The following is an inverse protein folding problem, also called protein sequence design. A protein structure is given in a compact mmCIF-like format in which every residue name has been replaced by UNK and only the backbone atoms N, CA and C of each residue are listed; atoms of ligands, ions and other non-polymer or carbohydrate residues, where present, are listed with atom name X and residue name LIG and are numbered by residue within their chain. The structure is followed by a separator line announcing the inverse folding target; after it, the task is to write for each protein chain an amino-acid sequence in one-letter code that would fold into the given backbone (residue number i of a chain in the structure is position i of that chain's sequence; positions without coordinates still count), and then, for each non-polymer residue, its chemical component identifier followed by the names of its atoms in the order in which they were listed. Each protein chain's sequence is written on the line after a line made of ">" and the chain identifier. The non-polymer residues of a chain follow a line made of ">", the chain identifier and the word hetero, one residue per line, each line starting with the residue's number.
data_IF_616030369502
#
_entry.id   IF_616030369502
#
_cell.length_a   1.000
_cell.length_b   1.000
_cell.length_c   1.000
_cell.angle_alpha   90.00
_cell.angle_beta   90.00
_cell.angle_gamma   90.00
#
_symmetry.space_group_name_H-M   'P 1'
#
loop_
_entity.id
_entity.type
_entity.pdbx_description
1 polymer ?
#
# COMPACT_ATOMS: atom_id res chain seq x y z
N UNK A 1 -12.90 -29.60 30.62
CA UNK A 1 -13.34 -30.46 29.09
C UNK A 1 -12.25 -29.27 28.55
N UNK A 2 -11.78 -28.41 28.57
CA UNK A 2 -10.69 -27.48 27.49
C UNK A 2 -9.57 -28.31 27.70
N UNK A 3 -8.87 -28.83 28.56
CA UNK A 3 -7.84 -29.27 28.69
C UNK A 3 -7.71 -30.73 27.94
N UNK A 4 -8.75 -31.48 27.85
CA UNK A 4 -9.06 -32.30 26.79
C UNK A 4 -8.86 -32.01 25.49
N UNK A 5 -8.92 -31.47 24.67
CA UNK A 5 -8.94 -30.70 23.55
C UNK A 5 -7.60 -30.31 23.77
N UNK A 6 -7.14 -29.41 23.98
CA UNK A 6 -5.52 -28.81 23.56
C UNK A 6 -4.16 -30.03 23.73
N UNK A 7 -4.63 -31.22 24.64
CA UNK A 7 -3.68 -32.39 24.39
C UNK A 7 -4.13 -33.15 23.36
N UNK A 8 -4.89 -33.04 22.42
CA UNK A 8 -5.38 -33.81 21.50
C UNK A 8 -4.47 -33.02 20.04
N UNK A 9 -4.48 -31.51 19.64
CA UNK A 9 -4.16 -31.05 19.20
C UNK A 9 -2.31 -30.63 19.09
N UNK A 10 -2.15 -31.23 20.41
CA UNK A 10 -0.23 -31.59 20.52
C UNK A 10 0.03 -32.93 19.10
N UNK A 11 -0.51 -33.79 19.14
CA UNK A 11 -0.13 -34.86 18.41
C UNK A 11 -0.36 -34.76 17.17
N UNK A 12 -0.70 -34.02 16.30
CA UNK A 12 -1.25 -33.90 14.82
C UNK A 12 -0.13 -32.99 14.55
N UNK A 13 1.32 -33.73 14.24
CA UNK A 13 2.52 -33.03 12.89
C UNK A 13 1.43 -33.19 11.77
N UNK A 14 1.00 -32.54 11.20
CA UNK A 14 0.50 -32.50 9.93
C UNK A 14 1.39 -31.05 9.46
N UNK A 15 2.35 -31.66 8.68
CA UNK A 15 3.00 -30.01 8.13
C UNK A 15 1.86 -29.69 7.03
N UNK A 16 0.83 -29.06 7.05
CA UNK A 16 0.10 -28.14 6.48
C UNK A 16 0.89 -26.74 6.95
N UNK A 17 1.37 -26.12 6.01
CA UNK A 17 1.57 -24.79 5.74
C UNK A 17 0.38 -24.27 5.28
N UNK A 18 -0.59 -23.99 6.39
CA UNK A 18 -1.68 -23.13 6.07
C UNK A 18 -1.08 -21.62 5.73
N UNK A 19 -1.56 -21.14 4.77
CA UNK A 19 -1.30 -20.16 4.33
C UNK A 19 -1.42 -18.84 5.13
N UNK A 20 -0.74 -17.90 5.96
CA UNK A 20 -0.66 -17.47 7.16
C UNK A 20 -0.89 -15.90 6.43
N UNK A 21 -2.58 -15.64 6.87
CA UNK A 21 -3.43 -15.12 6.72
C UNK A 21 -2.91 -13.42 7.36
N UNK A 22 -2.39 -12.61 6.77
CA UNK A 22 -2.00 -11.30 7.34
C UNK A 22 -0.28 -11.03 7.08
N UNK A 23 0.62 -12.39 6.90
CA UNK A 23 1.83 -11.77 6.31
C UNK A 23 2.23 -11.30 5.28
N UNK A 24 2.36 -10.04 4.64
CA UNK A 24 2.28 -9.48 3.60
C UNK A 24 3.27 -8.41 3.27
N UNK A 25 4.30 -8.77 1.66
CA UNK A 25 5.16 -7.57 2.02
C UNK A 25 4.38 -6.01 2.76
N UNK A 26 5.35 -5.45 2.77
CA UNK A 26 5.15 -3.89 2.93
C UNK A 26 5.86 -2.58 1.61
N UNK A 27 5.07 -2.09 1.47
CA UNK A 27 5.39 -0.63 0.46
C UNK A 27 5.45 0.48 0.98
N UNK A 28 5.96 1.30 0.27
CA UNK A 28 6.56 3.02 1.47
C UNK A 28 6.42 3.66 0.36
N UNK A 29 6.10 5.14 -0.05
CA UNK A 29 6.14 6.44 -1.10
C UNK A 29 6.25 7.34 -0.21
N UNK A 30 7.05 8.37 0.35
CA UNK A 30 7.59 9.51 0.98
C UNK A 30 7.89 10.67 0.06
N UNK A 31 7.59 11.98 -0.16
CA UNK A 31 7.92 12.69 -0.82
C UNK A 31 8.08 14.12 0.11
N UNK A 32 9.22 14.93 -0.30
CA UNK A 32 9.80 15.74 0.30
C UNK A 32 10.08 16.99 -0.46
N UNK A 33 10.03 18.57 -0.41
CA UNK A 33 9.55 19.28 -1.21
C UNK A 33 10.73 19.65 -1.79
N UNK A 34 12.38 19.35 -1.08
CA UNK A 34 13.31 19.44 -1.64
C UNK A 34 14.35 18.31 -1.18
N UNK A 35 15.65 18.28 -1.90
CA UNK A 35 16.51 17.27 -1.33
C UNK A 35 16.91 17.55 -0.03
N UNK A 36 16.70 16.04 0.74
CA UNK A 36 16.97 16.32 2.32
C UNK A 36 17.93 14.97 2.64
N UNK A 37 19.11 15.47 3.24
CA UNK A 37 19.59 14.64 3.88
C UNK A 37 19.33 13.54 5.00
N UNK A 38 18.38 13.58 5.21
CA UNK A 38 17.84 12.98 6.58
C UNK A 38 16.53 12.14 6.08
N UNK A 39 16.59 12.41 4.60
CA UNK A 39 15.00 11.23 3.76
C UNK A 39 15.56 9.80 4.43
N UNK A 40 17.08 9.41 4.09
CA UNK A 40 17.51 8.00 4.24
C UNK A 40 17.57 7.63 5.99
N UNK A 41 17.34 8.94 6.61
CA UNK A 41 17.46 8.60 7.90
C UNK A 41 15.33 7.84 8.26
N UNK A 42 14.87 9.09 7.56
CA UNK A 42 13.41 8.69 7.51
C UNK A 42 12.83 7.17 6.72
N UNK A 43 13.56 6.75 5.50
CA UNK A 43 13.18 5.81 5.01
C UNK A 43 13.73 4.32 6.03
N UNK A 44 14.87 4.61 6.42
CA UNK A 44 15.11 3.59 7.47
C UNK A 44 14.28 3.09 8.69
N UNK A 45 13.77 4.37 9.34
CA UNK A 45 13.03 4.46 9.89
C UNK A 45 11.64 3.01 9.59
N UNK A 46 10.64 4.10 8.28
CA UNK A 46 9.73 3.66 8.02
C UNK A 46 10.49 1.94 7.39
N UNK A 47 11.13 1.60 6.96
CA UNK A 47 11.58 0.24 6.69
C UNK A 47 11.73 -0.73 8.03
N UNK A 48 12.30 -0.32 8.70
CA UNK A 48 12.29 -1.23 9.62
C UNK A 48 10.82 -1.08 10.59
N UNK A 49 9.94 -0.40 10.39
CA UNK A 49 8.64 -0.17 11.31
C UNK A 49 7.83 -1.34 10.13
N UNK A 50 8.68 -1.77 9.25
CA UNK A 50 7.88 -3.29 8.44
C UNK A 50 8.37 -3.87 8.59
N UNK A 51 9.41 -4.22 9.31
CA UNK A 51 10.34 -5.49 9.22
C UNK A 51 9.44 -6.41 9.40
N UNK A 52 8.36 -6.74 10.37
CA UNK A 52 7.23 -7.64 10.98
C UNK A 52 7.06 -8.25 9.79
N UNK A 53 6.33 -7.34 8.71
CA UNK A 53 5.65 -7.86 7.07
C UNK A 53 6.55 -8.65 6.34
N UNK A 54 8.27 -8.67 6.27
CA UNK A 54 8.60 -8.83 5.38
C UNK A 54 10.25 -9.04 5.80
N UNK A 55 11.21 -10.08 5.44
CA UNK A 55 12.59 -10.06 6.36
C UNK A 55 13.41 -10.79 4.91
N UNK A 56 12.99 -11.18 3.78
CA UNK A 56 13.49 -11.62 2.53
C UNK A 56 14.37 -10.65 1.71
N UNK A 57 13.51 -9.49 1.48
CA UNK A 57 14.40 -8.90 1.23
C UNK A 57 14.02 -6.97 1.17
N UNK A 58 14.75 -6.47 1.42
CA UNK A 58 14.54 -4.71 1.69
C UNK A 58 14.97 -4.18 0.69
N UNK A 59 14.71 -3.38 -0.14
CA UNK A 59 14.81 -2.11 -0.92
C UNK A 59 14.84 -0.70 -0.75
N UNK A 60 15.06 0.24 -1.15
CA UNK A 60 14.77 2.00 -0.83
C UNK A 60 15.34 2.25 -2.37
N UNK A 61 14.32 3.33 -2.98
CA UNK A 61 14.37 4.14 -4.32
C UNK A 61 14.75 5.63 -3.82
N UNK A 62 15.87 6.65 -4.19
CA UNK A 62 15.46 7.62 -4.04
C UNK A 62 15.65 8.37 -5.46
N UNK A 63 14.98 9.61 -5.19
CA UNK A 63 14.86 10.82 -6.37
C UNK A 63 15.70 11.50 -5.95
N UNK A 64 17.26 12.24 -6.40
CA UNK A 64 17.94 12.87 -6.30
C UNK A 64 18.05 14.11 -6.78
N UNK A 65 18.62 15.13 -6.76
CA UNK A 65 18.31 16.23 -7.38
C UNK A 65 18.56 16.67 -9.13
N UNK A 66 19.33 15.75 -9.63
CA UNK A 66 19.28 15.68 -11.40
C UNK A 66 18.18 15.03 -11.44
N UNK A 67 17.53 14.44 -11.19
CA UNK A 67 16.53 13.63 -11.20
C UNK A 67 17.31 11.84 -11.55
N UNK A 68 18.14 11.84 -10.70
CA UNK A 68 19.30 10.73 -11.00
C UNK A 68 18.44 9.94 -9.70
N UNK A 69 18.29 8.48 -9.82
CA UNK A 69 17.64 7.41 -9.28
C UNK A 69 19.20 6.85 -8.16
N UNK A 70 18.77 6.68 -6.98
CA UNK A 70 19.82 5.84 -6.10
C UNK A 70 18.76 4.77 -5.69
N UNK A 71 19.40 3.40 -6.64
CA UNK A 71 18.21 2.54 -6.15
C UNK A 71 19.37 1.37 -5.47
N UNK A 72 19.03 0.95 -4.09
CA UNK A 72 19.56 0.40 -3.07
C UNK A 72 18.74 -0.73 -2.42
N UNK A 73 19.12 -2.15 -2.79
CA UNK A 73 17.85 -3.04 -2.47
C UNK A 73 19.24 -4.62 -2.71
N UNK A 74 18.63 -5.23 -1.70
CA UNK A 74 19.39 -6.94 -1.32
C UNK A 74 18.45 -7.62 -0.66
N UNK A 75 18.99 -9.05 -0.81
CA UNK A 75 18.32 -10.41 0.42
C UNK A 75 18.65 -9.87 1.67
N UNK A 76 17.64 -10.03 2.50
CA UNK A 76 17.96 -9.87 3.69
C UNK A 76 16.65 -8.52 4.86
N UNK A 77 16.58 -8.43 5.87
CA UNK A 77 16.03 -7.75 6.47
C UNK A 77 16.52 -6.44 7.20
N UNK A 78 15.27 -5.46 6.92
CA UNK A 78 15.64 -3.93 7.26
C UNK A 78 16.64 -3.60 8.10
N UNK A 79 16.42 -4.48 9.41
CA UNK A 79 17.58 -3.97 10.29
C UNK A 79 19.31 -4.49 9.93
N UNK A 80 18.86 -5.19 9.05
CA UNK A 80 20.76 -5.22 8.92
C UNK A 80 20.67 -4.02 7.69
N UNK A 81 19.99 -4.40 6.31
CA UNK A 81 20.18 -3.71 4.84
C UNK A 81 20.12 -2.46 5.05
N UNK A 82 19.43 -1.59 6.07
CA UNK A 82 19.77 -0.29 6.06
C UNK A 82 20.76 0.36 6.13
N UNK A 83 21.59 -0.47 7.18
CA UNK A 83 23.17 0.14 7.64
C UNK A 83 23.77 -0.40 6.50
N UNK A 84 23.97 -2.13 5.84
CA UNK A 84 24.90 -2.34 4.88
C UNK A 84 24.47 -1.85 3.64
N UNK A 85 23.59 -1.04 3.40
CA UNK A 85 23.43 -0.86 1.90
C UNK A 85 23.69 0.99 1.80
N UNK A 86 23.57 1.38 2.75
CA UNK A 86 23.74 2.94 3.16
C UNK A 86 22.63 3.51 3.36
N UNK A 87 21.59 3.02 3.40
CA UNK A 87 19.71 3.29 3.26
C UNK A 87 19.62 4.74 3.83
N UNK A 88 19.98 4.72 5.36
CA UNK A 88 20.23 5.72 6.22
C UNK A 88 21.19 7.15 5.95
N UNK A 89 22.04 6.91 5.14
CA UNK A 89 23.06 8.19 4.69
C UNK A 89 22.43 8.56 3.43
N UNK A 90 21.67 8.19 2.74
CA UNK A 90 20.87 8.73 1.54
C UNK A 90 20.16 9.86 1.17
N UNK A 91 20.56 10.33 0.49
CA UNK A 91 19.71 11.91 0.66
C UNK A 91 18.88 11.63 -0.75
N UNK A 92 18.20 12.48 -0.44
CA UNK A 92 16.80 12.74 -1.82
C UNK A 92 15.67 13.40 -1.65
N UNK A 93 14.93 13.54 -2.42
CA UNK A 93 13.48 14.25 -2.65
C UNK A 93 12.15 13.37 -2.31
N UNK A 94 12.66 12.10 -2.69
CA UNK A 94 10.95 11.54 -2.73
C UNK A 94 12.00 9.57 -2.83
N UNK A 95 11.07 8.84 -1.73
CA UNK A 95 11.45 7.85 -1.61
C UNK A 95 10.62 6.81 -1.79
N UNK A 96 11.04 5.94 -2.57
CA UNK A 96 10.24 4.58 -3.01
C UNK A 96 10.65 3.57 -2.26
N UNK A 97 10.37 2.63 -1.28
CA UNK A 97 10.76 1.49 -0.41
C UNK A 97 9.76 0.09 -0.27
N UNK A 98 10.14 -1.27 0.00
CA UNK A 98 9.73 -2.10 -0.04
C UNK A 98 10.03 -3.17 1.36
N UNK A 99 9.34 -3.86 1.97
CA UNK A 99 10.13 -5.18 2.45
C UNK A 99 9.12 -6.41 1.72
N UNK A 100 10.41 -7.47 1.48
CA UNK A 100 9.22 -8.13 0.60
C UNK A 100 9.45 -9.58 2.36
N UNK A 101 8.16 -10.34 1.74
CA UNK A 101 7.97 -11.54 1.76
C UNK A 101 7.76 -12.48 0.75
N UNK A 102 8.60 -13.04 0.53
CA UNK A 102 8.75 -14.16 -0.77
C UNK A 102 7.14 -15.16 -1.34
N UNK A 103 6.48 -14.70 -1.56
CA UNK A 103 5.26 -15.58 -1.75
C UNK A 103 5.25 -15.74 -3.53
N UNK A 104 5.99 -15.47 -4.10
CA UNK A 104 6.12 -15.39 -5.54
C UNK A 104 7.27 -15.04 -6.12
N UNK A 105 8.11 -16.05 -6.74
CA UNK A 105 9.64 -15.75 -7.07
C UNK A 105 10.34 -16.09 -6.49
N UNK A 106 11.79 -16.40 -6.89
CA UNK A 106 12.71 -16.93 -6.06
C UNK A 106 13.29 -15.25 -4.66
N UNK A 107 14.12 -16.21 -4.11
CA UNK A 107 14.43 -14.56 -2.82
C UNK A 107 16.14 -14.33 -3.26
N UNK A 108 16.15 -13.41 -4.35
CA UNK A 108 17.48 -12.75 -4.75
C UNK A 108 17.26 -11.36 -4.96
N UNK A 109 18.29 -11.03 -5.50
CA UNK A 109 18.25 -9.56 -5.61
C UNK A 109 17.38 -8.86 -6.95
N UNK A 110 17.13 -9.83 -8.06
CA UNK A 110 16.52 -9.30 -9.07
C UNK A 110 14.99 -9.27 -8.93
N UNK A 111 14.41 -10.26 -7.69
CA UNK A 111 13.13 -10.05 -7.45
C UNK A 111 12.89 -9.33 -6.15
N UNK A 112 14.15 -8.48 -5.90
CA UNK A 112 13.59 -7.17 -4.80
C UNK A 112 13.57 -5.84 -5.15
N UNK A 113 12.45 -5.37 -4.55
CA UNK A 113 11.52 -4.26 -4.82
C UNK A 113 12.50 -3.45 -4.21
N UNK A 114 12.57 -1.90 -5.12
CA UNK A 114 11.92 -1.23 -5.57
C UNK A 114 12.58 -1.88 -7.20
N UNK A 115 11.47 -2.12 -8.19
CA UNK A 115 12.13 -1.50 -9.73
C UNK A 115 12.34 -0.72 -10.40
N UNK A 116 13.00 -0.32 -10.65
CA UNK A 116 13.55 0.60 -11.86
C UNK A 116 13.15 0.29 -13.03
N UNK A 117 12.42 1.02 -14.40
CA UNK A 117 12.47 0.55 -15.27
C UNK A 117 12.37 1.89 -16.30
N UNK A 118 12.68 1.27 -17.56
CA UNK A 118 13.16 2.78 -18.85
C UNK A 118 13.46 1.97 -19.99
N UNK A 119 12.46 1.06 -20.55
CA UNK A 119 12.43 0.37 -21.63
C UNK A 119 11.91 1.58 -22.51
N UNK A 120 10.79 2.62 -22.53
CA UNK A 120 10.50 3.47 -23.12
C UNK A 120 10.09 4.92 -22.03
N UNK A 121 9.57 4.65 -20.94
CA UNK A 121 10.11 5.79 -19.73
C UNK A 121 10.48 5.28 -18.82
N UNK A 122 11.23 6.65 -17.96
CA UNK A 122 12.24 6.09 -16.62
C UNK A 122 11.18 6.31 -15.65
N UNK A 123 10.78 5.57 -14.71
CA UNK A 123 9.42 5.31 -13.80
C UNK A 123 10.48 4.20 -12.78
N UNK A 124 10.15 4.45 -11.20
CA UNK A 124 10.37 3.46 -10.43
C UNK A 124 9.13 3.43 -9.52
N UNK A 125 9.03 2.16 -9.11
CA UNK A 125 8.17 1.54 -8.12
C UNK A 125 8.15 0.77 -7.20
N UNK A 126 7.06 0.18 -6.44
CA UNK A 126 7.24 -0.76 -5.88
C UNK A 126 5.75 -1.16 -5.41
N UNK A 127 5.51 -2.49 -4.97
CA UNK A 127 4.09 -2.70 -4.39
C UNK A 127 3.99 -4.01 -3.47
N UNK A 128 2.95 -3.75 -2.67
CA UNK A 128 2.59 -5.16 -1.81
C UNK A 128 1.25 -5.80 -2.24
N UNK A 129 0.98 -6.99 -2.27
CA UNK A 129 0.03 -7.63 -3.13
C UNK A 129 0.37 -9.39 -4.02
N UNK A 130 -0.34 -9.61 -4.28
CA UNK A 130 -0.01 -10.64 -5.25
C UNK A 130 -1.16 -10.47 -6.72
N UNK A 131 -0.53 -10.34 -7.74
CA UNK A 131 -1.15 -10.27 -8.97
C UNK A 131 -1.18 -11.52 -9.50
N UNK A 132 -1.73 -12.24 -9.79
CA UNK A 132 -1.66 -13.56 -10.12
C UNK A 132 -1.86 -14.01 -11.78
N UNK A 133 -1.91 -12.99 -12.54
CA UNK A 133 -1.76 -12.91 -14.68
C UNK A 133 -0.44 -12.37 -14.50
N UNK A 134 0.97 -13.04 -13.55
CA UNK A 134 2.47 -12.41 -13.96
C UNK A 134 2.69 -12.92 -15.37
N UNK A 135 2.15 -14.24 -15.86
CA UNK A 135 2.84 -15.04 -16.54
C UNK A 135 2.22 -14.39 -17.85
N UNK A 136 1.14 -14.23 -17.91
CA UNK A 136 0.32 -13.26 -19.19
C UNK A 136 0.92 -12.00 -19.55
N UNK A 137 1.41 -11.11 -18.07
CA UNK A 137 1.74 -9.70 -18.19
C UNK A 137 3.28 -9.75 -18.62
N UNK A 138 4.04 -10.95 -17.83
CA UNK A 138 5.65 -11.11 -18.96
C UNK A 138 5.28 -11.15 -20.36
N UNK A 139 4.85 -12.00 -21.01
CA UNK A 139 4.93 -12.42 -22.44
C UNK A 139 3.93 -11.26 -23.00
N UNK A 140 2.90 -10.65 -22.24
CA UNK A 140 2.55 -9.49 -22.92
C UNK A 140 3.73 -8.22 -23.16
N UNK A 141 4.03 -7.76 -22.36
CA UNK A 141 5.14 -6.47 -21.81
C UNK A 141 6.56 -7.41 -23.36
N UNK A 142 6.95 -8.55 -23.15
CA UNK A 142 8.31 -8.68 -23.97
C UNK A 142 7.70 -8.73 -25.20
N UNK A 143 6.55 -9.01 -26.12
CA UNK A 143 5.77 -8.80 -27.00
C UNK A 143 5.99 -7.00 -27.46
N UNK A 144 5.94 -6.34 -26.62
CA UNK A 144 5.84 -5.11 -26.53
C UNK A 144 6.98 -4.35 -26.52
N UNK A 145 8.37 -4.84 -26.36
CA UNK A 145 9.40 -4.69 -25.95
C UNK A 145 10.04 -4.11 -24.88
N UNK A 146 9.35 -4.56 -23.87
CA UNK A 146 9.81 -4.38 -22.45
C UNK A 146 11.14 -5.63 -22.45
N UNK A 147 12.26 -5.12 -21.51
CA UNK A 147 12.56 -6.09 -20.67
C UNK A 147 12.30 -6.38 -19.69
N UNK A 148 11.80 -7.16 -18.75
CA UNK A 148 11.57 -8.01 -18.03
C UNK A 148 12.59 -8.96 -17.23
N UNK A 149 13.79 -8.68 -16.17
CA UNK A 149 14.31 -9.19 -15.60
C UNK A 149 14.08 -10.00 -14.54
N UNK A 150 13.06 -9.70 -13.89
CA UNK A 150 12.48 -10.89 -13.05
C UNK A 150 11.48 -11.83 -13.02
N UNK A 151 10.96 -12.35 -12.09
CA UNK A 151 9.50 -13.16 -11.62
C UNK A 151 8.37 -12.56 -11.02
N UNK A 152 9.12 -11.29 -10.48
CA UNK A 152 8.44 -10.48 -9.01
C UNK A 152 7.41 -9.89 -9.93
N UNK A 153 6.04 -10.09 -9.72
CA UNK A 153 4.49 -9.36 -9.50
C UNK A 153 4.96 -7.93 -9.87
N UNK A 154 5.82 -7.63 -9.10
CA UNK A 154 5.62 -5.91 -9.27
C UNK A 154 6.56 -5.14 -9.90
N UNK A 155 7.47 -6.30 -10.64
CA UNK A 155 8.50 -5.53 -12.00
C UNK A 155 7.11 -5.84 -12.99
N UNK A 156 6.43 -6.47 -13.05
CA UNK A 156 5.14 -6.69 -14.20
C UNK A 156 4.44 -5.53 -14.00
N UNK A 157 3.84 -5.17 -12.59
CA UNK A 157 3.16 -3.80 -12.56
C UNK A 157 3.55 -2.55 -13.12
N UNK A 158 4.83 -2.14 -12.35
CA UNK A 158 5.45 -1.37 -12.84
C UNK A 158 5.65 -1.04 -14.37
N UNK A 159 6.31 -2.51 -14.64
CA UNK A 159 6.34 -2.30 -16.69
C UNK A 159 5.23 -2.20 -17.45
N UNK A 160 3.81 -2.28 -16.44
CA UNK A 160 3.01 -2.08 -17.56
C UNK A 160 2.04 -0.36 -17.18
N UNK A 161 2.42 0.23 -16.01
CA UNK A 161 2.54 1.62 -15.86
C UNK A 161 3.12 2.44 -17.20
N UNK A 162 4.54 1.70 -16.89
CA UNK A 162 5.53 2.39 -18.16
C UNK A 162 5.02 2.33 -19.63
N UNK A 163 4.40 1.14 -19.84
CA UNK A 163 3.75 1.04 -21.02
C UNK A 163 2.71 1.52 -21.24
N UNK A 164 1.34 2.23 -20.65
CA UNK A 164 0.48 2.43 -20.70
C UNK A 164 0.85 3.97 -20.37
N UNK A 165 1.80 4.65 -20.27
CA UNK A 165 2.15 5.71 -19.81
C UNK A 165 2.97 6.14 -20.78
N UNK A 166 3.66 5.19 -21.76
CA UNK A 166 4.02 5.69 -23.03
C UNK A 166 3.13 6.03 -24.19
N UNK A 167 1.97 4.82 -24.41
CA UNK A 167 0.74 5.46 -25.33
C UNK A 167 0.31 6.28 -24.62
N UNK A 168 0.08 7.22 -23.86
CA UNK A 168 -0.74 8.08 -23.69
C UNK A 168 -0.04 9.28 -23.66
N UNK A 169 1.30 9.05 -23.50
CA UNK A 169 2.23 10.56 -24.09
C UNK A 169 2.13 10.32 -25.23
N UNK A 170 2.27 9.69 -25.98
CA UNK A 170 2.94 9.78 -27.48
C UNK A 170 1.22 10.11 -27.86
N UNK A 171 0.16 9.81 -27.20
CA UNK A 171 -1.35 10.36 -27.79
C UNK A 171 -1.47 11.60 -27.62
N UNK A 172 -0.90 12.11 -25.99
CA UNK A 172 -1.00 13.33 -26.94
C UNK A 172 0.10 14.40 -26.85
N UNK A 173 1.20 13.60 -27.93
CA UNK A 173 2.75 14.34 -28.35
C UNK A 173 3.39 14.59 -27.58
N UNK A 174 3.31 14.15 -26.76
CA UNK A 174 4.60 14.20 -25.61
C UNK A 174 5.12 15.45 -24.90
N UNK A 175 3.81 15.84 -24.34
CA UNK A 175 3.59 17.09 -23.68
C UNK A 175 4.60 17.48 -22.81
N UNK A 176 5.45 18.66 -22.88
CA UNK A 176 6.46 19.38 -22.20
C UNK A 176 5.57 19.87 -20.81
N UNK A 177 4.55 20.32 -20.84
CA UNK A 177 3.28 20.71 -19.15
C UNK A 177 3.23 19.78 -18.51
N UNK A 178 3.83 19.63 -17.00
CA UNK A 178 4.05 18.90 -16.55
C UNK A 178 2.32 18.01 -16.02
N UNK A 179 0.94 18.75 -15.86
CA UNK A 179 0.18 18.68 -15.55
C UNK A 179 -0.54 17.73 -16.48
N UNK A 180 -0.32 18.23 -18.11
CA UNK A 180 -0.69 17.22 -18.92
C UNK A 180 -0.16 16.03 -19.02
N UNK A 181 1.57 15.94 -18.73
CA UNK A 181 1.90 14.31 -18.18
C UNK A 181 1.50 13.73 -17.05
N UNK A 182 1.23 14.33 -16.20
CA UNK A 182 0.27 14.01 -14.87
C UNK A 182 -0.99 13.56 -15.42
N UNK A 183 -1.68 13.93 -16.34
CA UNK A 183 -2.52 13.40 -16.66
C UNK A 183 -2.79 12.52 -17.46
N UNK A 184 -1.44 12.23 -18.32
CA UNK A 184 -1.10 10.59 -19.13
C UNK A 184 -1.18 10.03 -17.97
N UNK A 185 -0.02 9.82 -16.87
CA UNK A 185 0.04 8.75 -15.94
C UNK A 185 -1.48 8.42 -15.30
N UNK A 186 -2.22 9.18 -14.58
CA UNK A 186 -3.70 9.14 -13.92
C UNK A 186 -3.93 8.15 -15.23
N UNK A 187 -4.56 8.33 -16.43
CA UNK A 187 -4.38 7.03 -17.68
C UNK A 187 -4.07 6.22 -17.42
N UNK A 188 -2.87 6.10 -17.65
CA UNK A 188 -1.97 5.11 -17.47
C UNK A 188 -2.21 4.35 -16.07
N UNK A 189 -2.25 4.52 -15.11
CA UNK A 189 -2.48 3.86 -13.93
C UNK A 189 -3.89 3.12 -14.10
N UNK A 190 -4.93 3.97 -14.82
CA UNK A 190 -6.30 3.34 -15.01
C UNK A 190 -6.37 1.63 -15.74
N UNK A 191 -5.44 2.36 -17.45
CA UNK A 191 -5.53 1.38 -18.02
C UNK A 191 -4.59 -0.12 -17.83
N UNK A 192 -3.64 -0.08 -16.52
CA UNK A 192 -2.62 -0.99 -16.01
C UNK A 192 -4.27 -1.65 -14.96
N UNK A 193 -4.69 -1.09 -14.25
CA UNK A 193 -5.66 -1.57 -13.32
C UNK A 193 -6.63 -2.47 -14.01
N UNK A 194 -6.93 -2.10 -15.57
CA UNK A 194 -7.59 -3.27 -16.15
C UNK A 194 -7.45 -4.42 -16.48
N UNK A 195 -6.01 -4.41 -16.13
CA UNK A 195 -5.10 -5.54 -16.81
C UNK A 195 -4.93 -6.21 -15.81
N UNK A 196 -4.48 -5.88 -14.48
CA UNK A 196 -4.07 -6.52 -13.56
C UNK A 196 -5.63 -7.82 -12.43
N UNK A 197 -5.03 -8.76 -12.29
CA UNK A 197 -6.08 -9.60 -11.84
C UNK A 197 -5.51 -9.86 -10.44
N UNK A 198 -5.70 -9.32 -9.07
CA UNK A 198 -5.66 -9.82 -8.18
C UNK A 198 -6.04 -8.64 -7.56
N UNK A 199 -4.90 -8.64 -5.62
CA UNK A 199 -4.94 -7.86 -5.29
C UNK A 199 -3.76 -7.27 -4.92
N UNK A 200 -3.47 -5.47 -5.01
CA UNK A 200 -2.31 -5.03 -4.95
C UNK A 200 -2.55 -3.52 -4.44
N UNK A 201 -1.34 -2.82 -3.71
CA UNK A 201 -1.00 -1.88 -3.34
C UNK A 201 0.29 -0.81 -4.03
N UNK A 202 0.22 0.12 -4.38
CA UNK A 202 1.55 0.05 -5.14
C UNK A 202 1.97 1.94 -4.96
N UNK A 203 3.07 1.96 -5.12
CA UNK A 203 3.76 3.40 -5.05
C UNK A 203 4.50 3.65 -6.47
N UNK A 204 4.37 4.53 -7.42
CA UNK A 204 5.10 4.53 -8.86
C UNK A 204 5.56 6.01 -8.83
N UNK A 205 6.48 6.64 -9.26
CA UNK A 205 7.38 7.53 -8.91
C UNK A 205 7.90 8.00 -10.73
N UNK A 206 7.07 9.07 -10.87
CA UNK A 206 8.01 9.51 -12.17
C UNK A 206 8.79 10.74 -12.25
N UNK A 207 10.16 10.57 -12.01
CA UNK A 207 11.65 11.30 -12.31
C UNK A 207 11.26 12.82 -12.73
N UNK A 208 10.51 12.43 -13.91
CA UNK A 208 10.18 13.91 -14.54
C UNK A 208 9.56 15.04 -14.25
N UNK A 209 9.01 14.32 -13.48
CA UNK A 209 7.27 15.66 -12.90
C UNK A 209 7.84 15.53 -11.33
N UNK A 210 8.72 15.03 -10.89
CA UNK A 210 8.59 14.48 -9.57
C UNK A 210 7.63 14.27 -8.72
N UNK A 211 6.60 13.69 -9.29
CA UNK A 211 5.66 13.10 -8.45
C UNK A 211 5.22 11.56 -8.21
N UNK A 212 4.40 11.33 -7.01
CA UNK A 212 4.71 10.14 -6.74
C UNK A 212 2.95 9.89 -6.80
N UNK A 213 2.59 8.32 -7.28
CA UNK A 213 1.34 7.28 -7.33
C UNK A 213 1.03 6.94 -6.44
N UNK A 214 0.15 6.85 -5.41
CA UNK A 214 -0.03 5.26 -4.19
C UNK A 214 -1.38 4.70 -4.92
N UNK A 215 -1.72 3.79 -4.74
CA UNK A 215 -2.49 3.12 -5.99
C UNK A 215 -3.29 2.21 -4.79
N UNK A 216 -4.58 1.79 -4.78
CA UNK A 216 -4.93 1.08 -3.32
C UNK A 216 -5.99 -0.33 -4.96
N UNK A 217 -5.60 -1.13 -5.14
CA UNK A 217 -6.20 -2.47 -5.17
C UNK A 217 -6.40 -3.74 -4.15
N UNK A 218 -7.00 -3.94 -3.78
CA UNK A 218 -7.51 -5.22 -2.77
C UNK A 218 -6.52 -5.46 -1.85
N UNK A 219 -5.72 -4.43 -1.88
CA UNK A 219 -4.43 -4.61 -0.64
C UNK A 219 -4.48 -2.87 0.80
N UNK A 220 -4.29 -2.92 1.52
CA UNK A 220 -4.11 -1.84 2.65
C UNK A 220 -3.24 -1.22 1.96
N UNK A 221 -3.66 0.43 1.88
CA UNK A 221 -3.05 1.57 1.71
C UNK A 221 -3.22 2.48 2.39
N UNK A 222 -2.37 2.81 2.98
CA UNK A 222 -2.65 4.60 4.13
C UNK A 222 -1.41 5.90 3.53
N UNK A 223 -2.56 6.74 3.90
CA UNK A 223 -2.02 8.27 2.96
C UNK A 223 -1.87 8.85 3.91
N UNK A 224 -0.74 9.55 4.51
CA UNK A 224 -0.87 10.54 5.59
C UNK A 224 -0.03 11.98 5.49
N UNK A 225 -0.27 13.23 5.28
CA UNK A 225 0.17 14.25 5.51
C UNK A 225 0.65 14.98 6.85
N UNK A 226 1.46 15.79 6.49
CA UNK A 226 2.13 16.18 7.74
C UNK A 226 3.72 16.74 7.49
N UNK A 227 4.28 17.65 8.86
CA UNK A 227 5.43 18.36 8.84
C UNK A 227 6.77 17.02 9.68
N UNK A 228 7.62 17.21 8.73
CA UNK A 228 9.20 16.95 9.05
C UNK A 228 10.09 17.77 8.76
N UNK A 229 11.15 17.69 9.59
CA UNK A 229 12.21 18.42 9.51
C UNK A 229 11.63 20.19 8.87
N UNK A 230 10.84 20.61 9.73
CA UNK A 230 10.42 22.12 9.06
C UNK A 230 9.44 21.88 7.57
N UNK A 231 9.80 20.47 7.25
CA UNK A 231 9.11 20.51 5.36
C UNK A 231 7.84 19.45 5.43
N UNK A 232 7.10 20.31 4.97
CA UNK A 232 5.71 19.25 4.30
C UNK A 232 6.12 18.01 4.05
N UNK A 233 5.27 17.24 4.44
CA UNK A 233 5.77 15.91 3.56
C UNK A 233 4.18 15.06 3.24
N UNK A 234 4.03 14.31 2.38
CA UNK A 234 3.49 13.21 2.09
C UNK A 234 4.10 11.76 2.18
N UNK A 235 3.16 11.17 2.80
CA UNK A 235 3.59 9.43 3.20
C UNK A 235 2.15 8.37 2.68
N UNK A 236 2.72 7.69 1.99
CA UNK A 236 2.34 6.35 1.41
C UNK A 236 2.35 5.20 2.29
N UNK A 237 2.08 4.13 2.82
CA UNK A 237 2.18 3.21 3.28
C UNK A 237 0.95 2.31 3.18
N UNK A 238 1.39 0.73 3.04
CA UNK A 238 0.86 -0.36 3.43
C UNK A 238 0.44 -0.87 4.72
N UNK A 239 1.20 -0.04 5.35
CA UNK A 239 1.08 -0.25 7.24
C UNK A 239 0.56 1.25 7.25
N UNK A 240 -0.58 1.11 8.31
CA UNK A 240 -1.14 1.91 9.20
C UNK A 240 -0.05 2.63 10.12
N UNK A 241 0.61 1.88 11.20
CA UNK A 241 1.72 2.42 11.90
C UNK A 241 2.97 2.80 11.51
N UNK A 242 3.69 2.47 10.24
CA UNK A 242 4.12 3.18 9.74
C UNK A 242 3.96 4.88 9.63
N UNK A 243 2.75 4.82 9.09
CA UNK A 243 2.70 6.35 8.66
C UNK A 243 1.83 7.27 9.98
N UNK A 244 1.59 6.28 10.91
CA UNK A 244 1.20 7.06 12.23
C UNK A 244 2.69 7.24 13.27
N UNK A 245 3.16 6.96 13.00
CA UNK A 245 4.80 7.03 13.78
C UNK A 245 5.06 8.56 12.82
N UNK A 246 4.55 9.30 11.98
CA UNK A 246 5.37 10.49 11.32
C UNK A 246 3.93 11.06 11.17
N UNK A 247 2.57 10.95 11.17
CA UNK A 247 1.36 11.63 11.03
C UNK A 247 0.15 11.18 11.87
N UNK A 248 -0.68 11.77 12.38
CA UNK A 248 -2.14 12.18 12.53
C UNK A 248 -3.03 12.40 11.54
N UNK A 249 -2.56 12.98 10.63
CA UNK A 249 -3.41 13.90 9.64
C UNK A 249 -3.66 12.48 8.46
N UNK A 250 -4.55 12.19 8.59
CA UNK A 250 -4.87 10.81 7.78
C UNK A 250 -5.94 11.56 6.74
N UNK A 251 -5.39 10.89 5.02
CA UNK A 251 -6.27 10.61 4.09
C UNK A 251 -7.00 9.63 3.66
N UNK A 252 -8.09 9.55 3.78
CA UNK A 252 -8.34 8.41 3.58
C UNK A 252 -8.78 7.63 1.78
N UNK A 253 -8.68 6.82 2.19
CA UNK A 253 -8.39 5.82 0.41
C UNK A 253 -9.22 4.64 0.63
N UNK A 254 -10.13 4.78 -0.04
CA UNK A 254 -11.35 3.66 -0.29
C UNK A 254 -10.76 2.83 -1.40
N UNK A 255 -11.52 1.32 -1.37
CA UNK A 255 -11.16 0.86 -2.39
C UNK A 255 -11.39 1.54 -3.82
N UNK A 256 -10.18 0.91 -4.87
CA UNK A 256 -10.51 1.20 -6.16
C UNK A 256 -10.23 3.10 -6.25
N UNK A 257 -9.50 3.52 -5.19
CA UNK A 257 -8.81 4.91 -5.42
C UNK A 257 -7.36 4.96 -5.61
N UNK A 258 -6.79 5.71 -6.11
CA UNK A 258 -5.36 5.95 -6.16
C UNK A 258 -5.17 7.32 -5.63
N UNK A 259 -4.02 7.85 -4.93
CA UNK A 259 -3.90 9.64 -4.59
C UNK A 259 -2.54 9.95 -5.90
N UNK A 260 -2.59 10.95 -6.31
CA UNK A 260 -1.51 11.44 -7.08
C UNK A 260 -0.97 12.63 -5.82
N UNK A 261 0.78 12.54 -5.72
CA UNK A 261 1.35 13.51 -4.66
C UNK A 261 2.49 14.13 -4.80
N UNK A 262 2.70 15.29 -4.39
CA UNK A 262 4.02 15.36 -4.25
C UNK A 262 4.46 16.08 -2.30
N UNK A 263 4.97 16.57 -2.03
CA UNK A 263 4.93 16.93 -0.64
C UNK A 263 4.34 18.08 0.07
N UNK A 264 3.52 18.77 -0.70
CA UNK A 264 2.86 19.75 -0.14
C UNK A 264 1.20 19.77 -0.85
N UNK A 265 1.26 18.58 -1.72
CA UNK A 265 0.17 18.39 -2.93
C UNK A 265 -0.81 17.36 -2.85
N UNK A 266 -1.32 16.61 -2.47
CA UNK A 266 -2.08 15.44 -3.08
C UNK A 266 -3.43 15.69 -3.70
N UNK A 267 -3.81 14.41 -5.03
CA UNK A 267 -5.59 14.84 -5.56
C UNK A 267 -5.89 12.92 -5.32
N UNK A 268 -7.13 12.90 -4.62
CA UNK A 268 -7.53 11.16 -5.00
C UNK A 268 -8.28 11.32 -6.47
N UNK A 269 -8.31 9.99 -7.08
CA UNK A 269 -8.83 10.21 -8.26
C UNK A 269 -9.53 8.53 -8.15
N UNK A 270 -10.54 8.38 -8.62
CA UNK A 270 -11.18 6.88 -8.95
C UNK A 270 -10.59 6.02 -10.14
N UNK A 271 -10.04 5.32 -9.63
CA UNK A 271 -9.39 3.53 -10.57
C UNK A 271 -10.62 3.27 -11.73
N UNK A 272 -11.88 3.29 -10.94
CA UNK A 272 -12.97 2.44 -11.79
C UNK A 272 -14.44 3.15 -11.47
N UNK A 273 -15.11 3.04 -11.99
CA UNK A 273 -16.53 3.58 -11.96
C UNK A 273 -16.87 3.01 -10.04
N UNK A 274 -16.87 3.65 -8.96
CA UNK A 274 -17.20 3.42 -7.74
C UNK A 274 -19.18 3.69 -7.01
N UNK A 275 -19.45 3.23 -6.28
CA UNK A 275 -20.50 3.38 -5.53
C UNK A 275 -20.25 3.28 -4.57
N UNK A 276 -20.24 4.42 -3.53
CA UNK A 276 -20.35 4.32 -1.89
C UNK A 276 -22.16 4.44 -1.43
N UNK A 277 -22.16 3.79 -0.74
CA UNK A 277 -23.88 3.86 -0.10
C UNK A 277 -23.60 4.85 1.11
N UNK A 278 -24.17 5.43 1.59
CA UNK A 278 -24.84 6.20 2.53
C UNK A 278 -25.92 5.92 3.11
N UNK A 279 -25.76 5.80 4.52
CA UNK A 279 -26.90 5.96 5.03
C UNK A 279 -27.96 6.88 4.74
N UNK A 280 -29.39 7.17 4.53
CA UNK A 280 -30.26 8.49 4.62
C UNK A 280 -29.42 9.41 3.61
N UNK A 281 -29.24 9.10 2.85
CA UNK A 281 -28.20 10.16 1.86
C UNK A 281 -27.98 9.54 0.55
N UNK A 282 -28.40 10.00 -0.48
CA UNK A 282 -27.83 9.95 -1.78
C UNK A 282 -26.60 8.71 -1.78
N UNK A 283 -26.03 8.07 -2.89
CA UNK A 283 -25.34 7.19 -2.81
C UNK A 283 -24.38 8.03 -3.46
N UNK A 284 -22.79 8.15 -3.17
CA UNK A 284 -21.75 8.97 -3.86
C UNK A 284 -21.40 7.95 -5.12
N UNK A 285 -21.61 8.87 -6.02
CA UNK A 285 -20.86 8.13 -7.42
C UNK A 285 -20.16 8.40 -7.87
N UNK A 286 -19.18 8.25 -8.42
CA UNK A 286 -17.47 8.71 -9.28
C UNK A 286 -17.24 7.40 -10.55
N UNK A 287 -17.08 8.23 -11.51
CA UNK A 287 -17.22 7.41 -12.88
C UNK A 287 -15.21 7.07 -12.78
N UNK A 288 -14.40 6.51 -13.98
CA UNK A 288 -13.46 6.44 -14.12
C UNK A 288 -12.26 7.62 -14.37
N UNK A 289 -11.44 7.77 -13.05
CA UNK A 289 -10.86 9.13 -13.66
C UNK A 289 -11.10 10.72 -12.94
N UNK A 290 -12.39 10.40 -12.33
CA UNK A 290 -12.98 11.61 -11.26
C UNK A 290 -12.06 12.08 -10.23
N UNK A 291 -12.32 13.12 -10.14
CA UNK A 291 -11.41 13.83 -8.94
C UNK A 291 -11.91 13.55 -7.49
N UNK A 292 -11.32 13.00 -6.72
CA UNK A 292 -12.28 12.94 -5.66
C UNK A 292 -11.97 13.78 -4.22
N UNK A 293 -13.10 14.54 -3.64
CA UNK A 293 -12.30 15.78 -2.58
C UNK A 293 -12.48 15.01 -1.20
N UNK A 294 -11.24 14.68 -0.18
CA UNK A 294 -10.72 13.84 0.59
C UNK A 294 -10.19 15.02 1.03
N UNK A 295 -10.52 15.18 2.17
CA UNK A 295 -10.09 16.07 3.10
C UNK A 295 -9.18 15.30 4.18
N UNK A 296 -7.85 15.60 5.20
CA UNK A 296 -7.49 14.72 6.05
C UNK A 296 -7.95 14.90 7.17
N UNK A 297 -8.42 13.79 7.56
CA UNK A 297 -8.85 13.66 8.98
C UNK A 297 -7.52 13.30 10.23
N UNK A 298 -7.95 14.05 11.51
CA UNK A 298 -6.70 13.49 12.72
C UNK A 298 -7.17 12.22 13.40
N UNK A 299 -6.15 11.35 12.98
CA UNK A 299 -6.56 9.99 13.68
C UNK A 299 -6.54 10.27 15.38
N UNK A 300 -7.72 9.64 15.76
CA UNK A 300 -7.47 9.13 17.34
C UNK A 300 -5.97 8.34 17.45
N UNK A 301 -5.85 7.06 16.20
CA UNK A 301 -5.12 5.31 16.85
C UNK A 301 -3.42 6.65 17.15
N UNK A 302 -2.64 5.72 17.85
CA UNK A 302 -1.31 6.27 17.81
C UNK A 302 -0.88 4.54 17.53
N UNK A 303 1.26 5.25 17.03
CA UNK A 303 1.47 3.73 16.59
C UNK A 303 1.51 2.61 17.42
N UNK A 304 1.49 3.40 18.75
CA UNK A 304 1.99 2.48 20.36
C UNK A 304 0.61 1.20 20.20
N UNK A 305 -0.50 2.00 20.01
CA UNK A 305 -1.91 1.39 19.39
C UNK A 305 -1.87 -0.20 18.97
N UNK A 306 -0.85 0.26 17.70
CA UNK A 306 -0.82 -0.93 16.92
C UNK A 306 0.32 -1.93 16.43
N UNK A 307 0.86 -1.22 18.03
CA UNK A 307 2.88 -2.46 18.02
C UNK A 307 2.35 -3.81 18.76
N UNK A 308 3.33 -4.11 18.29
CA UNK A 308 3.50 -5.91 18.89
C UNK A 308 3.66 -5.64 20.65
N UNK A 309 3.00 -6.17 21.25
CA UNK A 309 3.39 -5.81 23.03
C UNK A 309 4.03 -6.70 22.98
N UNK A 310 5.07 -6.64 24.29
CA UNK A 310 6.14 -7.15 24.86
C UNK A 310 6.18 -8.65 25.11
N UNK A 311 4.91 -9.04 25.78
CA UNK A 311 4.80 -9.99 26.02
C UNK A 311 4.58 -11.48 25.05
N UNK A 312 4.52 -10.95 23.46
CA UNK A 312 4.16 -11.94 22.28
C UNK A 312 5.52 -11.80 21.67
N UNK A 313 5.41 -12.89 20.89
CA UNK A 313 6.48 -12.93 19.98
C UNK A 313 6.22 -12.45 18.51
N UNK A 314 4.69 -12.99 18.23
CA UNK A 314 4.41 -12.89 17.10
C UNK A 314 2.98 -11.88 17.03
N UNK A 315 2.43 -10.71 16.13
CA UNK A 315 1.91 -10.27 15.41
C UNK A 315 0.43 -11.25 15.77
N UNK A 316 0.20 -11.94 15.46
CA UNK A 316 -0.45 -13.38 14.94
C UNK A 316 -1.01 -13.84 16.17
N UNK A 317 -0.23 -14.13 17.10
CA UNK A 317 -0.26 -14.59 18.33
C UNK A 317 -1.15 -13.24 19.26
N UNK A 318 -0.71 -12.33 19.32
CA UNK A 318 -1.02 -11.01 20.23
C UNK A 318 -2.61 -11.14 19.64
N UNK A 319 -2.91 -11.36 18.14
CA UNK A 319 -4.44 -10.84 17.62
C UNK A 319 -5.36 -12.28 17.94
N UNK A 320 -4.44 -13.84 18.30
CA UNK A 320 -5.66 -14.58 18.74
C UNK A 320 -6.16 -14.37 19.78
N UNK A 321 -5.15 -13.89 20.81
CA UNK A 321 -5.32 -13.92 22.37
C UNK A 321 -6.49 -12.29 22.11
N UNK A 322 -6.53 -11.43 21.78
CA UNK A 322 -6.97 -9.89 21.86
C UNK A 322 -8.35 -10.57 21.00
N UNK A 323 -8.54 -11.61 20.45
CA UNK A 323 -9.99 -11.84 19.81
C UNK A 323 -11.12 -11.90 21.28
N UNK A 324 -10.86 -12.37 22.18
CA UNK A 324 -11.88 -12.66 23.34
C UNK A 324 -12.16 -10.99 23.36
N UNK A 325 -11.44 -10.26 23.85
CA UNK A 325 -11.95 -8.98 24.54
C UNK A 325 -12.32 -8.30 23.28
N UNK A 326 -12.24 -8.18 21.64
CA UNK A 326 -12.45 -7.50 21.24
C UNK A 326 -13.91 -8.20 20.53
N UNK A 327 -14.25 -9.87 20.63
CA UNK A 327 -15.02 -10.01 20.48
C UNK A 327 -16.21 -9.48 21.24
N UNK A 328 -15.64 -9.22 22.61
CA UNK A 328 -16.82 -9.16 24.19
C UNK A 328 -17.07 -7.90 23.38
N UNK A 329 -16.02 -6.59 22.93
CA UNK A 329 -16.64 -5.25 22.62
C UNK A 329 -17.54 -5.34 21.77
N UNK A 330 -17.28 -5.84 20.56
CA UNK A 330 -18.26 -5.96 19.49
C UNK A 330 -19.62 -6.36 20.24
N UNK A 331 -20.11 -7.40 20.22
CA UNK A 331 -21.22 -7.92 20.90
C UNK A 331 -21.67 -7.18 21.93
N UNK A 332 -21.12 -6.03 23.01
CA UNK A 332 -21.53 -4.60 23.73
C UNK A 332 -22.00 -3.75 22.53
N UNK A 333 -21.26 -3.45 21.88
CA UNK A 333 -21.65 -2.50 20.71
C UNK A 333 -22.98 -2.70 20.25
N UNK A 334 -23.28 -4.12 20.03
CA UNK A 334 -24.85 -4.35 19.04
C UNK A 334 -25.46 -4.42 20.54
N UNK A 335 -25.05 -4.75 21.21
CA UNK A 335 -26.15 -4.68 22.60
C UNK A 335 -26.55 -3.24 22.53
N UNK A 336 -26.03 -2.78 23.56
CA UNK A 336 -25.90 -1.46 24.42
C UNK A 336 -26.53 -0.26 23.49
N UNK A 337 -27.15 -0.50 22.41
CA UNK A 337 -28.60 0.51 22.20
C UNK A 337 -27.39 1.90 21.67
N UNK A 338 -26.46 1.74 21.04
CA UNK A 338 -26.22 2.90 20.98
C UNK A 338 -26.41 3.12 19.54
N UNK A 339 -26.40 4.22 18.80
CA UNK A 339 -26.91 4.59 17.40
C UNK A 339 -25.79 3.61 15.88
N UNK A 340 -24.52 3.49 16.39
CA UNK A 340 -23.90 2.80 15.82
C UNK A 340 -23.73 1.43 15.65
N UNK A 341 -24.17 0.74 16.91
CA UNK A 341 -24.70 -0.67 17.05
C UNK A 341 -26.28 -1.06 16.33
N UNK A 342 -27.12 -0.21 16.63
CA UNK A 342 -28.25 -0.06 15.27
C UNK A 342 -28.28 0.04 14.28
N UNK A 343 -26.69 1.04 14.10
CA UNK A 343 -27.04 0.95 12.27
C UNK A 343 -26.33 0.05 11.80
N UNK A 344 -25.41 -0.60 12.25
CA UNK A 344 -25.04 -1.96 12.01
C UNK A 344 -26.07 -3.19 11.95
N UNK A 345 -26.71 -3.23 12.65
CA UNK A 345 -27.90 -4.25 12.93
C UNK A 345 -28.90 -4.16 11.75
N UNK A 346 -28.97 -2.52 11.66
CA UNK A 346 -30.26 -2.33 10.74
C UNK A 346 -29.83 -2.71 8.90
N UNK A 347 -28.17 -2.74 8.86
CA UNK A 347 -27.32 -2.55 7.69
C UNK A 347 -27.33 -4.16 7.15
N UNK A 348 -27.31 -4.85 8.63
CA UNK A 348 -27.20 -6.24 8.61
C UNK A 348 -28.59 -6.96 7.99
N UNK A 349 -29.48 -6.42 8.51
CA UNK A 349 -31.06 -6.83 8.64
C UNK A 349 -31.32 -6.30 7.44
N UNK A 350 -31.19 -5.70 6.48
CA UNK A 350 -31.50 -5.36 5.04
C UNK A 350 -30.81 -6.04 4.01
N UNK A 351 -29.60 -6.73 4.56
CA UNK A 351 -28.97 -7.32 3.55
C UNK A 351 -29.16 -8.40 3.12
N UNK A 352 -30.18 -9.16 3.43
CA UNK A 352 -30.14 -10.62 2.72
C UNK A 352 -29.55 -11.48 1.81
N UNK A 353 -28.29 -11.49 1.35
CA UNK A 353 -27.42 -11.78 0.59
C UNK A 353 -25.98 -12.29 0.72
N UNK A 354 -25.00 -13.34 0.39
CA UNK A 354 -23.56 -13.01 0.98
C UNK A 354 -22.92 -11.84 0.59
N UNK A 355 -23.13 -11.07 -0.70
CA UNK A 355 -22.48 -10.33 -1.00
C UNK A 355 -22.21 -8.98 0.38
N UNK A 356 -23.22 -8.63 0.38
CA UNK A 356 -23.67 -7.96 1.56
C UNK A 356 -22.49 -8.15 2.95
N UNK A 357 -22.01 -9.26 3.59
CA UNK A 357 -21.72 -9.38 4.51
C UNK A 357 -20.38 -9.00 4.59
N UNK A 358 -19.75 -9.00 3.12
CA UNK A 358 -18.18 -8.45 2.97
C UNK A 358 -18.14 -7.18 2.71
N UNK A 359 -18.89 -6.42 2.07
CA UNK A 359 -19.29 -5.00 1.91
C UNK A 359 -19.61 -4.44 3.59
N UNK A 360 -20.43 -5.14 4.28
CA UNK A 360 -20.63 -4.15 5.52
C UNK A 360 -19.44 -4.55 6.73
N UNK A 361 -18.75 -5.91 6.61
CA UNK A 361 -17.46 -6.10 7.51
C UNK A 361 -16.40 -5.00 6.69
N UNK A 362 -16.13 -5.03 5.42
CA UNK A 362 -15.15 -3.34 4.94
C UNK A 362 -15.55 -2.66 5.47
N UNK A 363 -16.93 -1.99 5.74
CA UNK A 363 -17.72 -0.37 6.11
C UNK A 363 -17.51 -0.35 7.08
N UNK A 364 -17.78 -1.83 8.19
CA UNK A 364 -17.18 -1.65 9.71
C UNK A 364 -15.88 -1.57 10.12
N UNK A 365 -15.31 -2.22 9.58
CA UNK A 365 -13.05 -1.80 9.41
C UNK A 365 -12.94 -0.44 9.21
N UNK A 366 -13.89 -0.06 8.22
CA UNK A 366 -13.13 1.32 8.02
C UNK A 366 -13.98 2.44 8.76
N UNK A 367 -14.83 2.32 9.52
CA UNK A 367 -15.53 3.38 10.23
C UNK A 367 -15.29 3.33 11.28
N UNK A 368 -14.25 2.44 12.24
CA UNK A 368 -13.48 2.32 13.09
C UNK A 368 -12.55 2.78 13.41
N UNK A 369 -11.81 3.07 11.99
CA UNK A 369 -10.71 3.78 12.21
C UNK A 369 -10.72 5.24 12.16
N UNK A 370 -12.07 5.78 11.92
CA UNK A 370 -12.15 7.04 11.77
C UNK A 370 -13.08 7.68 13.22
N UNK A 371 -13.51 6.70 14.11
CA UNK A 371 -14.32 6.84 15.40
C UNK A 371 -12.99 6.66 16.21
#
# INVERSE_FOLDING_TARGET
>A
MLNRVLKKISNFQLSFRLPILGVGCGVLGMALPKVSINLGKHASQLLKALEYRGYDSTGAAFLQENKQISLLKDVGAPSTLVKTLGIEKEPGKIFCGQVRWATFGSVDKANAQPHEVKCKRHLFGAHNGNITNTRELKVFLSKEGHTVVSDNDGEMLVHSVEHYFDIELNRAGNPKDPQERKACMRRAIIQTAEKMIGSYAAVIVDPETETSWAIKAGSSLYFGVGTVDDMPFSLASSDLTAVLRFTKMLVNLREGEFVEYTADYYQVYAQKNLRFKRLGQPDELYSTGDLIDVKPVYSKLRAEDVELLPEFEYFMEQEVYAQSESTGKLIKLFQGGSNTGRYMLDVISQAGTKDFLSTAMLEIVGSQDIA
#
